data_IF_032846283077
#
_entry.id   IF_032846283077
#
_cell.length_a   1.000
_cell.length_b   1.000
_cell.length_c   1.000
_cell.angle_alpha   90.00
_cell.angle_beta   90.00
_cell.angle_gamma   90.00
#
_symmetry.space_group_name_H-M   'P 1'
#
loop_
_entity.id
_entity.type
_entity.pdbx_description
1 polymer ?
#
# COMPACT_ATOMS: atom_id res chain seq x y z
N UNK A 1 -6.39 13.82 28.72
CA UNK A 1 -6.22 14.13 27.35
C UNK A 1 -6.26 13.18 26.51
N UNK A 2 -7.17 13.98 25.37
CA UNK A 2 -7.33 13.50 24.53
C UNK A 2 -6.84 12.04 23.94
N UNK A 3 -7.22 10.73 23.88
CA UNK A 3 -6.30 9.87 22.97
C UNK A 3 -6.16 9.83 20.85
N UNK A 4 -7.06 10.57 21.01
CA UNK A 4 -7.01 11.55 19.73
C UNK A 4 -5.86 12.30 19.21
N UNK A 5 -5.60 12.97 20.09
CA UNK A 5 -4.56 14.20 20.27
C UNK A 5 -3.17 13.01 20.08
N UNK A 6 -3.12 12.27 20.93
CA UNK A 6 -2.20 11.32 21.06
C UNK A 6 -1.64 10.94 19.82
N UNK A 7 -2.76 10.51 19.16
CA UNK A 7 -3.06 9.60 18.20
C UNK A 7 -2.25 10.43 17.11
N UNK A 8 -2.61 11.42 16.87
CA UNK A 8 -2.27 12.11 15.74
C UNK A 8 -0.97 12.89 15.73
N UNK A 9 -0.24 13.00 16.66
CA UNK A 9 0.74 13.40 17.81
C UNK A 9 1.98 12.69 17.72
N UNK A 10 1.58 11.58 17.58
CA UNK A 10 2.45 10.00 17.04
C UNK A 10 2.42 10.21 15.55
N UNK A 11 1.67 10.50 14.31
CA UNK A 11 1.36 10.46 13.13
C UNK A 11 2.26 11.77 12.81
N UNK A 12 2.70 12.73 13.45
CA UNK A 12 3.11 13.89 12.69
C UNK A 12 4.33 13.68 13.07
N UNK A 13 5.02 13.17 14.21
CA UNK A 13 6.32 12.60 14.42
C UNK A 13 6.71 11.80 13.81
N UNK A 14 5.97 10.39 13.78
CA UNK A 14 6.56 9.60 12.32
C UNK A 14 7.00 10.15 11.29
N UNK A 15 5.77 10.70 10.59
CA UNK A 15 5.94 11.52 9.22
C UNK A 15 7.54 12.55 9.51
N UNK A 16 7.64 13.22 9.97
CA UNK A 16 8.50 14.23 10.09
C UNK A 16 9.67 13.15 9.95
N UNK A 17 9.88 12.24 10.74
CA UNK A 17 11.12 11.10 10.30
C UNK A 17 11.33 10.64 10.04
N UNK A 18 10.25 9.91 8.91
CA UNK A 18 10.22 9.00 7.85
C UNK A 18 10.53 9.99 6.59
N UNK A 19 9.92 11.25 6.70
CA UNK A 19 10.51 12.49 5.70
C UNK A 19 11.63 13.14 5.31
N UNK A 20 12.43 12.58 6.66
CA UNK A 20 13.57 13.74 6.91
C UNK A 20 13.51 14.86 7.26
N UNK A 21 12.98 15.70 7.87
CA UNK A 21 12.48 16.59 8.29
C UNK A 21 12.83 17.29 9.25
N UNK A 22 13.51 18.13 9.53
CA UNK A 22 13.64 18.94 11.28
C UNK A 22 12.85 19.09 11.70
N UNK A 23 13.20 19.28 13.22
CA UNK A 23 12.26 20.23 13.92
C UNK A 23 11.30 21.83 13.81
N UNK A 24 13.01 22.28 13.06
CA UNK A 24 13.23 24.07 13.16
C UNK A 24 12.34 23.60 11.71
N UNK A 25 12.58 22.98 10.37
CA UNK A 25 11.85 23.26 9.11
C UNK A 25 10.47 23.20 9.41
N UNK A 26 9.90 21.83 10.05
CA UNK A 26 8.35 21.81 10.56
C UNK A 26 7.76 22.85 11.72
N UNK A 27 8.70 23.44 12.74
CA UNK A 27 7.90 24.98 13.08
C UNK A 27 7.65 26.12 12.71
N UNK A 28 8.94 26.27 11.29
CA UNK A 28 8.82 27.38 10.73
C UNK A 28 7.68 27.28 10.21
N UNK A 29 7.46 25.78 9.06
CA UNK A 29 5.98 26.11 8.48
C UNK A 29 4.71 26.44 9.08
N UNK A 30 4.99 26.09 10.35
CA UNK A 30 3.87 25.99 11.64
C UNK A 30 3.88 27.73 12.20
N UNK A 31 4.65 28.32 11.91
CA UNK A 31 4.76 29.73 12.38
C UNK A 31 4.80 29.54 13.88
N UNK A 32 5.74 28.74 14.32
CA UNK A 32 5.42 28.60 15.90
C UNK A 32 7.14 28.28 16.69
N UNK A 33 7.79 28.24 17.47
CA UNK A 33 8.53 27.53 18.17
C UNK A 33 9.08 26.55 18.25
N UNK A 34 10.19 26.15 17.81
CA UNK A 34 10.27 24.55 17.86
C UNK A 34 10.00 23.87 19.50
N UNK A 35 10.16 24.46 20.32
CA UNK A 35 9.60 23.99 21.90
C UNK A 35 8.19 23.73 21.86
N UNK A 36 7.51 24.70 21.08
CA UNK A 36 5.45 24.07 21.04
C UNK A 36 5.34 23.39 19.94
N UNK A 37 5.97 23.42 19.01
CA UNK A 37 5.92 22.29 17.76
C UNK A 37 6.10 20.72 18.70
N UNK A 38 7.07 20.98 19.69
CA UNK A 38 7.36 19.47 20.26
C UNK A 38 6.73 19.36 21.35
N UNK A 39 5.83 20.07 21.49
CA UNK A 39 4.57 19.98 22.47
C UNK A 39 3.47 19.49 21.85
N UNK A 40 3.15 19.84 20.38
CA UNK A 40 2.39 18.97 19.33
C UNK A 40 2.58 17.33 19.31
N UNK A 41 4.18 17.33 19.06
CA UNK A 41 4.43 16.01 18.44
C UNK A 41 4.15 15.31 19.93
N UNK A 42 4.29 15.62 21.42
CA UNK A 42 4.47 14.86 22.60
C UNK A 42 2.87 14.70 23.20
N UNK A 43 1.69 15.34 21.88
CA UNK A 43 0.38 14.99 22.46
C UNK A 43 0.05 15.85 23.71
N UNK A 44 1.14 16.32 24.44
CA UNK A 44 0.70 17.14 25.63
C UNK A 44 -0.34 18.32 25.86
N UNK A 45 -0.08 18.88 23.88
CA UNK A 45 -1.36 20.15 23.87
C UNK A 45 -2.31 19.78 22.73
N UNK A 46 -3.08 20.72 22.68
CA UNK A 46 -3.93 21.02 21.83
C UNK A 46 -3.19 21.31 20.21
N UNK A 47 -3.32 20.11 19.04
CA UNK A 47 -2.98 20.87 18.16
C UNK A 47 -3.67 21.78 17.21
N UNK A 48 -3.48 23.14 16.81
CA UNK A 48 -4.39 23.84 16.40
C UNK A 48 -4.62 23.25 14.66
N UNK A 49 -6.20 23.24 14.26
CA UNK A 49 -6.28 22.84 12.91
C UNK A 49 -5.33 23.61 12.42
N UNK A 50 -4.64 24.84 12.22
CA UNK A 50 -3.95 25.62 11.01
C UNK A 50 -2.42 24.83 11.03
N UNK A 51 -2.37 24.18 12.00
CA UNK A 51 -1.14 23.49 11.92
C UNK A 51 -0.90 22.42 11.27
N UNK A 52 -2.06 21.96 11.72
CA UNK A 52 -2.49 20.39 10.67
C UNK A 52 -2.53 20.62 9.16
N UNK A 53 -3.11 21.81 9.10
CA UNK A 53 -3.28 22.29 7.86
C UNK A 53 -2.24 22.37 6.98
N UNK A 54 -1.13 23.38 7.77
CA UNK A 54 0.26 23.71 7.03
C UNK A 54 0.96 22.21 7.18
N UNK A 55 1.15 21.63 8.10
CA UNK A 55 1.93 20.50 8.11
C UNK A 55 1.25 19.56 6.52
N UNK A 56 0.16 19.24 6.51
CA UNK A 56 -0.40 18.67 5.47
C UNK A 56 -0.16 18.95 4.16
N UNK A 57 0.09 20.34 3.61
CA UNK A 57 0.32 20.87 2.65
C UNK A 57 2.04 20.69 2.57
N UNK A 58 2.78 20.77 3.48
CA UNK A 58 3.87 20.64 3.62
C UNK A 58 4.95 19.13 3.22
N UNK A 59 4.28 18.50 3.80
CA UNK A 59 4.42 17.27 3.63
C UNK A 59 3.90 16.44 2.44
N UNK A 60 2.61 16.90 2.12
CA UNK A 60 1.99 17.02 0.87
C UNK A 60 1.18 15.24 1.14
N UNK A 61 0.38 15.35 1.73
CA UNK A 61 -0.45 14.35 2.45
C UNK A 61 -1.97 15.01 2.71
N UNK A 62 -3.29 14.48 2.67
CA UNK A 62 -4.11 14.83 2.92
C UNK A 62 -4.50 15.27 4.11
N UNK A 63 -5.08 16.03 4.62
CA UNK A 63 -5.43 16.48 6.43
C UNK A 63 -6.39 15.25 7.26
N UNK A 64 -7.46 14.62 5.99
CA UNK A 64 -7.90 13.87 6.66
C UNK A 64 -6.99 12.46 7.46
N UNK A 65 -5.97 12.35 6.58
CA UNK A 65 -5.15 11.20 6.67
C UNK A 65 -4.50 11.57 8.36
N UNK A 66 -4.28 12.84 8.71
CA UNK A 66 -3.79 12.71 9.80
C UNK A 66 -4.52 13.16 10.82
N UNK A 67 -6.13 13.34 10.44
CA UNK A 67 -7.04 13.25 11.71
C UNK A 67 -7.49 11.83 11.93
N UNK A 68 -8.10 11.05 10.72
CA UNK A 68 -8.81 9.51 10.88
C UNK A 68 -7.58 8.49 11.21
N UNK A 69 -6.32 8.81 11.12
CA UNK A 69 -5.72 7.77 11.13
C UNK A 69 -5.68 6.39 10.24
N UNK A 70 -6.18 6.96 9.03
CA UNK A 70 -5.69 6.23 7.68
C UNK A 70 -4.24 6.24 7.19
N UNK A 71 -3.52 5.78 6.57
CA UNK A 71 -2.02 5.37 6.67
C UNK A 71 -1.94 6.26 5.42
N UNK A 72 -0.89 7.22 6.15
CA UNK A 72 -0.79 8.98 5.39
C UNK A 72 0.16 8.30 3.78
N UNK A 73 -0.86 9.05 3.15
CA UNK A 73 -0.51 8.87 1.65
C UNK A 73 0.60 9.57 1.17
N UNK A 74 1.65 9.08 0.79
CA UNK A 74 3.46 9.67 0.83
C UNK A 74 3.59 9.58 -0.36
N UNK A 75 3.97 10.98 -1.15
CA UNK A 75 4.34 10.92 -2.86
C UNK A 75 6.07 10.47 -3.08
N UNK A 76 7.04 10.23 -1.91
CA UNK A 76 8.43 10.35 -2.51
C UNK A 76 8.97 8.33 -2.26
N UNK A 77 8.11 7.86 -1.17
CA UNK A 77 8.26 6.66 -1.39
C UNK A 77 7.42 5.83 -0.20
N UNK A 78 7.33 4.29 -0.04
CA UNK A 78 6.12 3.81 0.91
C UNK A 78 6.82 2.83 1.22
N UNK A 79 7.14 2.11 2.32
CA UNK A 79 7.59 1.39 3.11
C UNK A 79 6.11 0.09 3.38
N UNK A 80 6.42 -0.86 2.98
CA UNK A 80 5.76 -1.94 3.44
C UNK A 80 6.80 -3.43 3.74
N UNK A 81 6.41 -3.51 5.27
CA UNK A 81 7.07 -4.10 6.14
C UNK A 81 6.53 -5.82 5.48
N UNK A 82 7.76 -7.05 5.67
CA UNK A 82 6.77 -8.27 5.48
C UNK A 82 5.80 -8.52 6.04
N UNK A 83 4.58 -9.21 5.35
CA UNK A 83 3.64 -9.41 6.21
C UNK A 83 2.61 -8.01 7.09
N UNK A 84 2.84 -7.34 6.65
CA UNK A 84 2.00 -5.71 6.61
C UNK A 84 1.74 -5.11 5.28
N UNK A 85 2.04 -5.86 4.57
CA UNK A 85 0.39 -5.40 3.42
C UNK A 85 -0.81 -5.32 3.51
N UNK A 86 -1.88 -4.71 3.21
CA UNK A 86 -2.88 -4.15 3.69
C UNK A 86 -3.98 -5.78 2.69
N UNK A 87 -4.70 -6.23 3.13
CA UNK A 87 -5.43 -6.76 2.67
C UNK A 87 -6.92 -6.07 1.83
N UNK A 88 -6.43 -6.61 0.57
CA UNK A 88 -7.80 -6.25 -0.57
C UNK A 88 -8.47 -7.14 -0.89
N UNK A 89 -9.77 -7.04 -0.77
CA UNK A 89 -11.05 -7.79 -1.09
C UNK A 89 -10.96 -7.62 -3.28
N UNK A 90 -10.74 -8.30 -3.81
CA UNK A 90 -10.88 -7.93 -5.28
C UNK A 90 -11.43 -9.26 -5.81
N UNK A 91 -11.16 -10.22 -5.46
CA UNK A 91 -11.90 -11.49 -5.79
C UNK A 91 -12.14 -13.19 -4.46
N UNK A 92 -12.99 -13.52 -4.53
CA UNK A 92 -13.40 -14.51 -3.25
C UNK A 92 -12.02 -15.49 -3.33
N UNK A 93 -11.44 -15.71 -4.64
CA UNK A 93 -10.62 -17.35 -4.63
C UNK A 93 -9.13 -16.94 -4.74
N UNK A 94 -8.89 -15.34 -4.13
CA UNK A 94 -7.97 -14.99 -4.04
C UNK A 94 -7.37 -14.05 -2.69
N UNK A 95 -6.77 -14.11 -2.57
CA UNK A 95 -6.06 -13.24 -1.19
C UNK A 95 -5.03 -12.58 -1.43
N UNK A 96 -5.62 -10.65 -1.71
CA UNK A 96 -4.52 -9.68 -1.92
C UNK A 96 -4.30 -9.12 -0.93
N UNK A 97 -2.57 -8.84 -1.02
CA UNK A 97 -1.49 -8.01 -0.33
C UNK A 97 -1.20 -7.01 -0.84
N UNK A 98 -2.09 -5.55 -0.90
CA UNK A 98 -0.99 -4.44 -1.27
C UNK A 98 0.06 -4.00 -0.94
N UNK A 99 1.07 -3.84 -1.89
CA UNK A 99 2.37 -3.14 -0.73
C UNK A 99 2.60 -2.14 -1.10
N UNK A 100 1.80 -1.17 -2.21
CA UNK A 100 2.14 0.64 -1.94
C UNK A 100 0.68 0.98 -1.30
N UNK A 101 -0.22 0.65 -0.47
CA UNK A 101 -1.85 1.16 -0.60
C UNK A 101 -1.40 2.69 -0.11
N UNK A 102 -0.68 3.11 1.02
CA UNK A 102 -0.08 4.78 1.21
C UNK A 102 0.56 5.46 0.00
N UNK A 103 0.94 4.88 -1.11
CA UNK A 103 1.49 5.86 -2.34
C UNK A 103 0.43 6.30 -2.93
N UNK A 104 0.87 8.06 -3.08
CA UNK A 104 -0.26 8.47 -4.11
C UNK A 104 0.00 8.64 -5.14
N UNK A 105 -0.69 8.67 -6.48
CA UNK A 105 -0.26 8.55 -7.82
C UNK A 105 0.36 7.38 -8.02
N UNK A 106 0.28 6.76 -8.08
CA UNK A 106 1.40 4.98 -8.33
C UNK A 106 0.64 4.73 -9.91
N UNK A 107 1.65 4.64 -10.65
CA UNK A 107 1.52 3.86 -12.09
C UNK A 107 1.02 2.58 -12.23
N UNK A 108 1.70 1.81 -10.61
CA UNK A 108 1.57 0.80 -11.15
C UNK A 108 1.33 -0.20 -9.09
N UNK A 109 0.70 -0.81 -9.17
CA UNK A 109 0.05 -1.51 -8.06
C UNK A 109 0.48 -3.05 -7.69
N UNK A 110 1.21 -3.16 -7.18
CA UNK A 110 2.01 -4.15 -6.71
C UNK A 110 1.33 -4.75 -5.40
N UNK A 111 0.76 -6.10 -5.93
CA UNK A 111 0.45 -6.73 -5.14
C UNK A 111 1.37 -8.30 -4.27
N UNK A 112 1.13 -8.58 -3.44
CA UNK A 112 1.14 -9.92 -3.04
C UNK A 112 -0.35 -10.57 -3.10
N UNK A 113 -0.13 -11.68 -4.07
CA UNK A 113 -1.44 -12.77 -4.51
C UNK A 113 -1.12 -13.75 -3.64
N UNK A 114 -2.01 -14.39 -3.20
CA UNK A 114 -2.22 -16.20 -2.65
C UNK A 114 -3.45 -16.85 -2.88
N UNK A 115 -3.05 -17.97 -3.59
CA UNK A 115 -3.98 -18.95 -4.14
C UNK A 115 -4.27 -20.10 -3.66
N UNK A 116 -5.26 -20.44 -2.73
CA UNK A 116 -5.25 -21.95 -2.19
C UNK A 116 -5.50 -23.21 -3.14
N UNK A 117 -5.16 -24.06 -3.20
CA UNK A 117 -5.77 -25.37 -4.41
C UNK A 117 -6.94 -25.64 -4.05
N UNK A 118 -7.22 -25.43 -2.69
CA UNK A 118 -8.92 -25.82 -2.54
C UNK A 118 -10.17 -24.88 -2.80
N UNK A 119 -9.71 -24.29 -3.38
CA UNK A 119 -10.29 -22.98 -4.06
C UNK A 119 -11.08 -22.91 -4.95
N UNK A 120 -12.14 -23.03 -5.72
CA UNK A 120 -12.67 -23.18 -7.06
C UNK A 120 -12.02 -22.40 -8.47
N UNK A 121 -11.59 -22.78 -9.04
CA UNK A 121 -11.01 -22.11 -9.80
C UNK A 121 -12.18 -20.86 -10.73
N UNK A 122 -11.88 -19.60 -10.41
CA UNK A 122 -12.57 -18.68 -10.98
C UNK A 122 -12.69 -18.19 -12.22
N UNK A 123 -13.57 -17.53 -12.71
CA UNK A 123 -14.29 -17.09 -14.62
C UNK A 123 -12.92 -16.51 -14.58
N UNK A 124 -12.76 -16.64 -15.69
CA UNK A 124 -11.38 -15.06 -16.16
C UNK A 124 -11.78 -14.09 -16.53
N UNK A 125 -11.08 -13.28 -15.80
CA UNK A 125 -11.88 -11.93 -15.60
C UNK A 125 -10.55 -10.87 -16.52
N UNK A 126 -10.70 -9.60 -16.76
CA UNK A 126 -10.12 -8.79 -17.76
C UNK A 126 -10.18 -7.65 -16.59
N UNK A 127 -9.24 -6.58 -17.09
CA UNK A 127 -8.66 -5.46 -16.64
C UNK A 127 -7.89 -4.54 -17.75
N UNK A 128 -8.31 -3.22 -17.05
CA UNK A 128 -7.30 -2.00 -18.11
C UNK A 128 -6.34 -2.30 -18.04
N UNK A 129 -5.28 -2.43 -18.81
CA UNK A 129 -3.96 -1.89 -18.53
C UNK A 129 -2.99 -3.40 -18.74
N UNK A 130 -1.81 -3.50 -18.04
CA UNK A 130 -0.95 -4.71 -18.07
C UNK A 130 -0.71 -5.34 -16.71
N UNK A 131 -0.10 -6.44 -16.92
CA UNK A 131 0.13 -7.40 -15.13
C UNK A 131 1.34 -7.84 -15.84
N UNK A 132 2.37 -7.64 -14.33
CA UNK A 132 3.76 -8.45 -14.67
C UNK A 132 3.35 -9.31 -13.25
N UNK A 133 3.71 -10.79 -13.28
CA UNK A 133 3.55 -12.00 -12.44
C UNK A 133 5.10 -12.39 -12.36
N UNK A 134 5.16 -12.70 -10.98
CA UNK A 134 6.54 -13.48 -10.21
C UNK A 134 6.09 -14.30 -9.54
N UNK A 135 6.05 -15.74 -10.06
CA UNK A 135 6.26 -16.99 -8.62
C UNK A 135 6.92 -16.41 -7.83
N UNK A 136 6.58 -16.34 -6.60
CA UNK A 136 7.49 -16.45 -5.35
C UNK A 136 7.72 -17.91 -4.39
N UNK A 137 6.32 -18.58 -4.42
CA UNK A 137 6.01 -19.90 -4.10
C UNK A 137 4.67 -20.56 -4.75
N UNK A 138 5.23 -22.21 -4.81
CA UNK A 138 4.46 -23.15 -5.45
C UNK A 138 4.37 -22.94 -6.79
N UNK A 139 3.56 -24.44 -7.37
CA UNK A 139 3.42 -23.46 -9.17
C UNK A 139 2.46 -22.65 -8.95
N UNK A 140 1.89 -21.87 -10.40
CA UNK A 140 1.21 -21.62 -10.57
C UNK A 140 0.03 -22.06 -12.27
N UNK A 141 -0.72 -22.20 -12.64
CA UNK A 141 -1.56 -22.08 -13.88
C UNK A 141 -2.12 -20.98 -14.16
N UNK A 142 -1.28 -20.31 -15.43
CA UNK A 142 -2.25 -19.15 -15.47
C UNK A 142 -3.23 -19.86 -16.82
N UNK A 143 -4.52 -19.35 -16.72
CA UNK A 143 -5.45 -19.17 -17.90
C UNK A 143 -5.11 -17.92 -18.66
N UNK A 144 -4.54 -17.86 -20.08
CA UNK A 144 -4.74 -16.56 -20.82
C UNK A 144 -5.17 -16.68 -21.66
N UNK A 145 -6.65 -15.82 -22.48
CA UNK A 145 -7.28 -16.69 -23.41
C UNK A 145 -7.55 -18.36 -23.60
N UNK A 146 -7.69 -19.01 -24.31
CA UNK A 146 -7.41 -20.52 -24.38
C UNK A 146 -6.42 -21.31 -24.05
N UNK A 147 -5.25 -20.28 -23.67
CA UNK A 147 -4.08 -20.82 -23.38
C UNK A 147 -3.82 -21.23 -21.63
N UNK A 148 -3.34 -22.37 -21.76
CA UNK A 148 -2.54 -22.96 -20.13
C UNK A 148 -1.34 -22.36 -19.89
N UNK A 149 -0.82 -22.36 -19.18
CA UNK A 149 1.08 -21.53 -18.69
C UNK A 149 1.47 -22.36 -17.52
N UNK A 150 2.07 -22.72 -17.41
CA UNK A 150 2.29 -23.28 -16.07
C UNK A 150 3.82 -22.71 -16.13
N UNK A 151 3.82 -22.15 -14.47
CA UNK A 151 4.53 -21.41 -14.00
C UNK A 151 5.43 -21.83 -12.73
N UNK A 152 6.58 -21.93 -12.54
CA UNK A 152 6.86 -22.32 -11.20
C UNK A 152 7.52 -21.33 -10.44
N UNK A 153 7.92 -21.51 -9.26
CA UNK A 153 8.98 -20.57 -8.26
C UNK A 153 10.25 -20.16 -9.31
N UNK A 154 10.30 -18.76 -9.56
CA UNK A 154 11.30 -17.73 -9.61
C UNK A 154 10.61 -17.56 -11.37
N UNK A 155 9.99 -18.34 -11.93
CA UNK A 155 9.11 -17.75 -13.14
C UNK A 155 8.44 -16.65 -13.46
N UNK A 156 8.63 -15.63 -14.31
CA UNK A 156 7.76 -14.57 -14.52
C UNK A 156 6.92 -14.62 -15.83
N UNK A 157 5.86 -13.73 -16.04
CA UNK A 157 5.45 -13.16 -17.17
C UNK A 157 4.31 -12.22 -17.36
N UNK A 158 4.77 -11.55 -18.11
CA UNK A 158 3.98 -9.77 -18.46
C UNK A 158 3.06 -10.28 -19.59
N UNK A 159 1.63 -9.87 -19.60
CA UNK A 159 1.06 -9.69 -20.41
C UNK A 159 -0.05 -8.64 -20.65
N UNK A 160 -0.77 -8.52 -21.36
CA UNK A 160 -1.91 -7.67 -21.99
C UNK A 160 -3.29 -7.95 -21.22
N UNK A 161 -3.40 -7.14 -19.70
CA UNK A 161 -4.23 -7.61 -18.79
C UNK A 161 -6.20 -7.54 -19.54
N UNK A 162 -6.04 -7.19 -20.50
CA UNK A 162 -7.36 -6.71 -21.65
C UNK A 162 -7.91 -8.31 -22.25
N UNK A 163 -6.78 -8.96 -21.82
CA UNK A 163 -6.65 -10.41 -22.31
C UNK A 163 -7.86 -11.30 -21.42
N UNK A 164 -8.69 -11.90 -21.53
CA UNK A 164 -9.70 -12.37 -20.30
C UNK A 164 -7.84 -13.78 -19.67
N UNK A 165 -8.07 -13.65 -18.18
CA UNK A 165 -7.00 -14.68 -17.57
C UNK A 165 -7.64 -14.59 -16.25
N UNK A 166 -7.07 -16.06 -15.78
CA UNK A 166 -7.33 -16.74 -14.55
C UNK A 166 -6.29 -17.04 -14.11
N UNK A 167 -5.89 -17.39 -12.64
CA UNK A 167 -4.35 -18.34 -11.49
C UNK A 167 -5.33 -18.86 -11.16
N UNK A 168 -4.85 -20.51 -10.77
CA UNK A 168 -5.02 -21.63 -9.72
C UNK A 168 -3.47 -22.04 -9.48
N UNK A 169 -3.21 -22.57 -8.34
CA UNK A 169 -2.15 -23.43 -7.65
C UNK A 169 -2.29 -24.89 -7.94
N UNK A 170 -1.36 -24.92 -8.47
CA UNK A 170 -1.32 -26.76 -9.61
C UNK A 170 -0.35 -27.31 -8.56
N UNK A 171 -0.41 -28.63 -8.84
CA UNK A 171 0.53 -29.64 -7.99
C UNK A 171 1.08 -29.16 -6.41
N UNK A 172 0.73 -27.94 -5.81
CA UNK A 172 0.61 -27.29 -4.25
C UNK A 172 -0.41 -27.03 -3.80
N UNK A 173 0.11 -26.73 -2.55
CA UNK A 173 -1.26 -26.84 -1.51
C UNK A 173 -1.81 -25.61 -1.84
N UNK A 174 -1.04 -24.57 -2.44
CA UNK A 174 -1.19 -22.72 -2.62
C UNK A 174 0.20 -22.31 -3.29
N UNK A 175 -0.61 -21.50 -3.94
CA UNK A 175 0.71 -21.00 -4.98
C UNK A 175 0.97 -18.84 -4.34
N UNK A 176 1.97 -18.87 -3.79
CA UNK A 176 1.68 -17.29 -4.05
C UNK A 176 3.26 -16.46 -5.37
N UNK A 177 2.50 -15.63 -5.67
CA UNK A 177 2.91 -14.44 -6.42
C UNK A 177 3.30 -12.95 -6.30
N UNK A 178 4.00 -12.60 -6.81
CA UNK A 178 4.13 -11.03 -6.75
C UNK A 178 3.27 -10.58 -8.32
N UNK A 179 1.83 -9.86 -7.60
CA UNK A 179 1.50 -9.32 -8.95
C UNK A 179 1.91 -7.33 -9.08
N UNK A 180 2.13 -7.33 -10.52
CA UNK A 180 1.94 -5.87 -10.85
C UNK A 180 0.81 -5.58 -11.36
N UNK A 181 0.09 -4.40 -11.42
CA UNK A 181 -0.77 -4.21 -12.34
C UNK A 181 -0.63 -2.47 -12.54
N UNK A 182 0.00 -2.90 -13.68
CA UNK A 182 0.16 -1.02 -14.73
C UNK A 182 -1.32 -0.95 -15.43
N UNK A 183 -1.80 0.56 -15.07
CA UNK A 183 -2.33 1.24 -15.44
C UNK A 183 -2.16 2.48 -16.60
#
# INVERSE_FOLDING_TARGET
>A
MNEQIRQIAKRLQGLREVLEFTLEEVADVCHTSVDNYLKYESGTVDIPVSVLHNISQYYKIELSALLAGEEPHVFKYAITRKGMGVGVQRRDAYQYESLASSFVGKKAEPFIVTVESSVKQEEPGTHVGQEFNLVLEGEMELCLNDKKILLQEGDSIYFNAELPHSMRAVNTTRCKFLAVILK
#
